data_IF_684254860699
#
_entry.id   IF_684254860699
#
_cell.length_a   1.000
_cell.length_b   1.000
_cell.length_c   1.000
_cell.angle_alpha   90.00
_cell.angle_beta   90.00
_cell.angle_gamma   90.00
#
_symmetry.space_group_name_H-M   'P 1'
#
loop_
_entity.id
_entity.type
_entity.pdbx_description
1 polymer ?
#
# COMPACT_ATOMS: atom_id res chain seq x y z
N UNK A 1 44.67 67.29 19.14
CA UNK A 1 43.88 67.31 17.90
C UNK A 1 44.58 66.09 16.76
N UNK A 2 43.98 65.76 16.46
CA UNK A 2 42.45 64.52 16.45
C UNK A 2 42.89 63.03 16.41
N UNK A 3 41.48 62.54 17.31
CA UNK A 3 41.62 60.96 17.28
C UNK A 3 41.29 60.09 16.22
N UNK A 4 41.96 59.30 16.24
CA UNK A 4 41.81 57.92 14.58
C UNK A 4 40.90 56.99 15.18
N UNK A 5 39.61 57.16 14.77
CA UNK A 5 38.45 56.74 14.00
C UNK A 5 38.62 54.86 14.98
N UNK A 6 37.32 54.17 15.89
CA UNK A 6 37.39 52.84 15.91
C UNK A 6 35.55 52.88 15.95
N UNK A 7 34.94 53.31 15.28
CA UNK A 7 33.42 53.27 15.12
C UNK A 7 33.35 52.87 13.82
N UNK A 8 33.29 51.85 13.00
CA UNK A 8 31.94 51.78 11.74
C UNK A 8 32.20 50.44 11.48
N UNK A 9 32.96 49.27 11.61
CA UNK A 9 32.97 47.77 11.38
C UNK A 9 32.17 46.73 11.73
N UNK A 10 31.07 47.46 12.84
CA UNK A 10 30.17 46.37 13.94
C UNK A 10 28.75 45.84 13.48
N UNK A 11 28.19 47.18 12.93
CA UNK A 11 26.56 47.93 12.57
C UNK A 11 26.04 46.60 11.09
N UNK A 12 27.33 46.04 10.64
CA UNK A 12 26.84 45.02 9.31
C UNK A 12 26.32 43.77 9.39
N UNK A 13 27.36 43.38 10.73
CA UNK A 13 27.28 41.99 11.06
C UNK A 13 26.33 41.32 11.36
N UNK A 14 26.01 42.25 12.50
CA UNK A 14 25.08 41.35 13.60
C UNK A 14 23.85 41.47 12.64
N UNK A 15 23.78 41.88 11.69
CA UNK A 15 22.25 41.91 11.04
C UNK A 15 22.38 40.71 9.85
N UNK A 16 23.34 40.36 9.42
CA UNK A 16 23.69 39.41 8.32
C UNK A 16 23.84 38.19 9.43
N UNK A 17 24.13 37.90 10.38
CA UNK A 17 24.00 36.57 11.45
C UNK A 17 22.96 36.52 11.50
N UNK A 18 22.06 37.33 12.34
CA UNK A 18 20.18 37.68 12.69
C UNK A 18 19.95 37.02 11.32
N UNK A 19 19.94 37.82 10.25
CA UNK A 19 19.21 36.56 8.84
C UNK A 19 19.42 34.95 8.72
N UNK A 20 20.89 34.77 8.76
CA UNK A 20 21.30 33.57 8.73
C UNK A 20 20.13 32.39 10.05
N UNK A 21 20.60 33.00 10.86
CA UNK A 21 20.15 32.20 12.28
C UNK A 21 18.36 32.26 11.95
N UNK A 22 18.03 33.39 11.61
CA UNK A 22 16.68 33.57 11.29
C UNK A 22 16.15 32.84 10.30
N UNK A 23 16.68 32.31 9.27
CA UNK A 23 16.20 31.24 7.90
C UNK A 23 16.64 30.03 8.28
N UNK A 24 17.99 29.71 9.26
CA UNK A 24 17.93 28.52 10.05
C UNK A 24 17.30 27.91 10.80
N UNK A 25 16.03 29.19 11.56
CA UNK A 25 15.14 28.75 12.62
C UNK A 25 13.82 28.68 11.87
N UNK A 26 13.55 29.03 11.31
CA UNK A 26 12.32 29.11 9.96
C UNK A 26 12.35 27.84 9.30
N UNK A 27 13.74 27.37 8.87
CA UNK A 27 13.85 26.67 7.91
C UNK A 27 13.69 24.95 9.22
N UNK A 28 13.47 25.42 9.93
CA UNK A 28 13.79 24.12 10.81
C UNK A 28 12.51 23.97 11.87
N UNK A 29 11.61 24.97 12.05
CA UNK A 29 10.18 25.63 12.20
C UNK A 29 9.44 24.62 11.42
N UNK A 30 9.54 25.02 10.21
CA UNK A 30 8.89 24.45 8.85
C UNK A 30 8.96 22.45 8.65
N UNK A 31 10.31 22.46 9.26
CA UNK A 31 10.22 21.00 9.52
C UNK A 31 9.49 20.31 10.56
N UNK A 32 9.78 21.06 11.65
CA UNK A 32 8.81 21.07 12.70
C UNK A 32 7.40 20.84 12.93
N UNK A 33 6.81 21.88 11.78
CA UNK A 33 5.74 21.97 11.37
C UNK A 33 4.85 20.85 10.81
N UNK A 34 5.84 19.50 9.83
CA UNK A 34 5.91 19.07 8.96
C UNK A 34 5.52 17.48 9.72
N UNK A 35 6.36 17.41 10.76
CA UNK A 35 6.57 16.32 11.63
C UNK A 35 5.39 16.21 12.99
N UNK A 36 5.04 17.46 12.82
CA UNK A 36 3.67 17.93 13.54
C UNK A 36 2.45 18.02 12.83
N UNK A 37 2.40 16.96 11.80
CA UNK A 37 1.37 16.52 11.40
C UNK A 37 0.46 15.61 12.15
N UNK A 38 -0.34 16.16 13.28
CA UNK A 38 -0.83 15.31 14.21
C UNK A 38 -1.71 14.13 13.25
N UNK A 39 -1.26 13.22 13.13
CA UNK A 39 -2.29 11.99 12.62
C UNK A 39 -3.44 11.85 13.88
N UNK A 40 -4.35 12.76 12.74
CA UNK A 40 -5.76 12.88 13.28
C UNK A 40 -6.56 11.66 13.47
N UNK A 41 -7.31 11.46 14.79
CA UNK A 41 -8.13 10.57 14.94
C UNK A 41 -8.88 9.46 13.78
N UNK A 42 -8.98 10.10 12.46
CA UNK A 42 -9.14 9.64 11.19
C UNK A 42 -8.17 8.98 10.18
N UNK A 43 -7.05 9.70 10.13
CA UNK A 43 -5.89 8.62 10.10
C UNK A 43 -5.34 7.60 10.60
N UNK A 44 -5.98 7.24 12.07
CA UNK A 44 -5.61 6.04 12.58
C UNK A 44 -6.35 5.26 12.36
N UNK A 45 -7.96 5.95 12.33
CA UNK A 45 -8.77 4.78 11.87
C UNK A 45 -8.77 4.06 10.41
N UNK A 46 -8.02 5.27 9.55
CA UNK A 46 -7.94 4.62 7.96
C UNK A 46 -6.76 3.79 7.86
N UNK A 47 -5.42 3.64 8.92
CA UNK A 47 -4.81 2.84 8.98
C UNK A 47 -4.84 1.53 9.55
N UNK A 48 -5.61 1.42 10.46
CA UNK A 48 -5.80 0.38 11.61
C UNK A 48 -6.91 -0.04 10.55
N UNK A 49 -7.88 0.20 10.23
CA UNK A 49 -8.53 -0.36 8.56
C UNK A 49 -7.94 -0.76 7.35
N UNK A 50 -7.18 -0.08 6.95
CA UNK A 50 -6.15 -0.52 5.47
C UNK A 50 -5.22 -1.81 6.25
N UNK A 51 -4.56 -1.64 7.53
CA UNK A 51 -3.88 -2.98 8.14
C UNK A 51 -4.97 -4.21 8.44
N UNK A 52 -6.18 -4.00 8.89
CA UNK A 52 -7.01 -5.04 8.62
C UNK A 52 -7.93 -5.34 7.32
N UNK A 53 -7.94 -4.96 6.62
CA UNK A 53 -8.00 -4.74 5.42
C UNK A 53 -6.89 -5.81 4.89
N UNK A 54 -5.32 -5.52 4.96
CA UNK A 54 -4.71 -6.17 4.26
C UNK A 54 -4.09 -7.86 4.88
N UNK A 55 -4.37 -7.51 6.28
CA UNK A 55 -4.07 -8.98 6.94
C UNK A 55 -5.98 -9.81 6.69
N UNK A 56 -6.47 -9.77 6.62
CA UNK A 56 -7.87 -10.25 6.04
C UNK A 56 -7.38 -10.63 4.36
N UNK A 57 -6.71 -9.72 3.62
CA UNK A 57 -6.17 -10.55 2.33
C UNK A 57 -5.11 -11.29 2.73
N UNK A 58 -3.94 -11.16 3.24
CA UNK A 58 -3.35 -12.10 3.76
C UNK A 58 -3.68 -13.09 3.91
N UNK A 59 -4.59 -13.40 4.70
CA UNK A 59 -4.79 -14.59 5.20
C UNK A 59 -5.75 -15.39 4.62
N UNK A 60 -6.82 -14.67 3.23
CA UNK A 60 -7.33 -15.55 2.06
C UNK A 60 -6.39 -16.30 1.32
N UNK A 61 -5.18 -15.55 1.30
CA UNK A 61 -4.12 -15.99 -0.03
C UNK A 61 -3.03 -16.97 0.75
N UNK A 62 -3.04 -17.12 2.18
CA UNK A 62 -2.19 -18.28 3.04
C UNK A 62 -3.37 -19.59 3.34
N UNK A 63 -4.36 -19.28 3.57
CA UNK A 63 -5.56 -20.58 4.16
C UNK A 63 -5.96 -21.16 3.07
N UNK A 64 -5.74 -20.55 1.33
CA UNK A 64 -5.74 -22.19 0.20
C UNK A 64 -4.61 -22.90 0.09
N UNK A 65 -3.57 -22.73 0.83
CA UNK A 65 -2.47 -23.70 0.62
C UNK A 65 -2.95 -24.71 1.39
N UNK A 66 -3.31 -24.35 2.70
CA UNK A 66 -4.19 -25.76 3.37
C UNK A 66 -5.29 -26.06 2.76
N UNK A 67 -6.47 -25.28 2.39
CA UNK A 67 -7.64 -25.96 1.74
C UNK A 67 -7.29 -26.83 0.51
N UNK A 68 -6.36 -26.31 -0.28
CA UNK A 68 -5.55 -27.45 -0.72
C UNK A 68 -5.21 -28.61 -0.57
N UNK A 69 -5.06 -29.26 0.25
CA UNK A 69 -4.09 -30.19 1.47
C UNK A 69 -5.36 -31.18 1.72
N UNK A 70 -6.41 -29.89 2.20
CA UNK A 70 -7.83 -30.66 2.88
C UNK A 70 -9.35 -30.66 2.09
N UNK A 71 -8.64 -30.62 0.71
CA UNK A 71 -10.18 -30.51 0.01
C UNK A 71 -10.31 -31.62 -0.70
N UNK A 72 -9.37 -32.46 -0.69
CA UNK A 72 -9.43 -33.73 -1.50
C UNK A 72 -10.70 -34.26 -2.20
N UNK A 73 -11.48 -34.63 -2.73
CA UNK A 73 -12.35 -34.82 -3.82
C UNK A 73 -13.96 -34.07 -3.31
N UNK A 74 -13.93 -32.84 -3.03
CA UNK A 74 -15.09 -32.03 -2.44
C UNK A 74 -15.21 -31.14 -3.93
N UNK A 75 -13.85 -31.43 -5.24
CA UNK A 75 -14.21 -29.98 -6.20
C UNK A 75 -14.68 -31.20 -6.98
N UNK A 76 -15.09 -32.24 -6.91
CA UNK A 76 -15.66 -33.36 -7.83
C UNK A 76 -14.33 -34.55 -8.38
N UNK A 77 -13.14 -34.41 -7.68
CA UNK A 77 -12.00 -35.47 -8.19
C UNK A 77 -11.07 -35.33 -6.94
N UNK A 78 -10.34 -36.26 -6.78
CA UNK A 78 -8.80 -35.77 -5.81
C UNK A 78 -7.91 -35.14 -6.90
N UNK A 79 -7.70 -33.40 -6.10
CA UNK A 79 -6.80 -32.49 -6.64
C UNK A 79 -5.78 -33.35 -7.10
N UNK A 80 -4.72 -33.47 -8.32
CA UNK A 80 -3.80 -33.69 -8.49
C UNK A 80 -2.72 -32.77 -8.37
N UNK A 81 -1.38 -33.48 -7.63
CA UNK A 81 -0.24 -32.24 -7.75
C UNK A 81 -0.34 -31.31 -8.65
N UNK A 82 -0.24 -31.37 -10.38
CA UNK A 82 -0.07 -30.73 -11.14
C UNK A 82 -1.89 -29.27 -11.15
N UNK A 83 -2.73 -29.52 -10.78
CA UNK A 83 -3.89 -28.84 -10.29
C UNK A 83 -3.76 -27.82 -9.13
N UNK A 84 -2.94 -28.21 -8.17
CA UNK A 84 -2.61 -27.58 -7.03
C UNK A 84 -1.80 -26.67 -7.25
N UNK A 85 -0.48 -26.78 -8.21
CA UNK A 85 0.21 -26.23 -8.78
C UNK A 85 -0.12 -24.91 -9.88
N UNK A 86 -1.22 -25.20 -10.69
CA UNK A 86 -1.65 -24.46 -11.62
C UNK A 86 -2.31 -23.36 -10.94
N UNK A 87 -3.62 -23.35 -9.75
CA UNK A 87 -4.33 -22.61 -8.88
C UNK A 87 -3.39 -21.77 -7.86
N UNK A 88 -1.98 -22.02 -8.02
CA UNK A 88 -0.80 -21.17 -7.16
C UNK A 88 -0.72 -20.36 -7.96
N UNK A 89 0.24 -20.84 -8.97
CA UNK A 89 1.08 -20.02 -10.36
C UNK A 89 -0.03 -19.10 -10.87
N UNK A 90 -1.47 -19.55 -11.18
CA UNK A 90 -2.54 -18.71 -11.77
C UNK A 90 -2.43 -17.61 -10.90
N UNK A 91 -2.52 -17.84 -9.60
CA UNK A 91 -2.52 -16.48 -8.48
C UNK A 91 -1.49 -15.72 -8.63
N UNK A 92 -0.40 -15.92 -8.57
CA UNK A 92 0.76 -15.03 -8.75
C UNK A 92 1.16 -14.47 -10.27
N UNK A 93 1.03 -15.21 -10.76
CA UNK A 93 0.43 -14.59 -12.19
C UNK A 93 -0.37 -13.30 -12.16
N UNK A 94 -1.41 -13.31 -11.91
CA UNK A 94 -2.64 -12.47 -11.76
C UNK A 94 -1.99 -11.09 -11.19
N UNK A 95 -1.65 -11.50 -9.88
CA UNK A 95 -0.89 -10.38 -9.27
C UNK A 95 0.14 -9.93 -9.63
N UNK A 96 0.89 -10.25 -10.52
CA UNK A 96 1.90 -10.17 -10.96
C UNK A 96 1.13 -8.42 -12.07
N UNK A 97 0.45 -8.98 -13.02
CA UNK A 97 -0.38 -8.22 -14.04
C UNK A 97 -1.21 -7.11 -13.24
N UNK A 98 -1.94 -7.71 -11.85
CA UNK A 98 -2.70 -6.78 -11.48
C UNK A 98 -1.90 -5.42 -10.67
N UNK A 99 -0.43 -6.10 -9.95
CA UNK A 99 0.36 -4.87 -10.29
C UNK A 99 0.91 -3.85 -11.20
N UNK A 100 0.95 -4.26 -12.06
CA UNK A 100 1.48 -3.48 -13.27
C UNK A 100 0.14 -2.33 -13.71
N UNK A 101 -1.01 -2.99 -13.44
CA UNK A 101 -2.19 -2.31 -14.14
C UNK A 101 -2.57 -1.03 -12.92
N UNK A 102 -2.30 -1.94 -11.56
CA UNK A 102 -2.77 -1.26 -10.17
C UNK A 102 -1.77 0.20 -10.25
N UNK A 103 -0.35 0.01 -10.22
CA UNK A 103 1.00 0.80 -9.76
C UNK A 103 0.11 2.33 -11.53
N UNK A 104 0.27 1.60 -12.82
CA UNK A 104 0.26 2.66 -13.80
C UNK A 104 -1.35 3.38 -13.32
N UNK A 105 -2.55 2.76 -12.83
CA UNK A 105 -3.67 3.21 -12.36
C UNK A 105 -3.59 4.66 -11.73
N UNK A 106 -3.16 3.62 -10.55
CA UNK A 106 -2.99 4.35 -9.33
C UNK A 106 -1.85 5.75 -9.24
N UNK A 107 -1.16 6.05 -10.27
CA UNK A 107 -0.60 7.30 -10.51
C UNK A 107 -0.95 8.58 -11.31
N UNK A 108 -2.00 8.07 -12.45
CA UNK A 108 -2.96 8.62 -13.21
C UNK A 108 -3.87 8.99 -12.78
N UNK A 109 -4.69 7.99 -12.33
CA UNK A 109 -6.75 8.35 -10.92
C UNK A 109 -6.37 8.54 -9.79
N UNK A 110 -5.33 8.75 -8.99
CA UNK A 110 -5.33 8.45 -7.36
C UNK A 110 -5.27 7.48 -6.88
N UNK A 111 -4.52 7.11 -5.62
CA UNK A 111 -4.84 6.18 -4.88
C UNK A 111 -5.63 5.52 -4.08
N UNK A 112 -6.47 6.58 -3.47
CA UNK A 112 -7.89 6.11 -3.21
C UNK A 112 -8.55 5.26 -4.34
N UNK A 113 -9.00 5.05 -6.17
CA UNK A 113 -9.49 4.76 -6.51
C UNK A 113 -9.17 3.19 -6.51
N UNK A 114 -7.88 3.54 -6.59
CA UNK A 114 -7.02 2.16 -6.85
C UNK A 114 -7.63 0.90 -5.84
N UNK A 115 -7.83 1.58 -4.36
CA UNK A 115 -7.49 0.93 -3.37
C UNK A 115 -9.42 0.16 -3.59
N UNK A 116 -10.39 1.22 -3.99
CA UNK A 116 -11.06 0.60 -3.90
C UNK A 116 -11.55 -0.49 -4.98
N UNK A 117 -10.97 -0.25 -6.47
CA UNK A 117 -11.14 -0.68 -7.56
C UNK A 117 -10.41 -3.13 -6.68
N UNK A 118 -9.16 -2.30 -6.23
CA UNK A 118 -8.59 -4.02 -5.69
C UNK A 118 -9.51 -4.35 -4.27
N UNK A 119 -10.16 -3.79 -3.85
CA UNK A 119 -11.45 -4.28 -2.61
C UNK A 119 -12.79 -4.74 -3.52
N UNK A 120 -12.83 -4.12 -4.49
CA UNK A 120 -13.90 -4.66 -5.14
C UNK A 120 -13.85 -6.17 -5.99
N UNK A 121 -12.59 -6.35 -6.68
CA UNK A 121 -11.92 -7.18 -7.08
C UNK A 121 -11.96 -8.67 -6.62
N UNK A 122 -11.52 -8.12 -4.88
CA UNK A 122 -11.37 -9.29 -4.07
C UNK A 122 -12.40 -9.76 -3.36
N UNK A 123 -13.67 -8.47 -2.87
CA UNK A 123 -14.77 -9.51 -3.04
C UNK A 123 -15.54 -10.68 -4.16
N UNK A 124 -15.23 -10.03 -4.69
CA UNK A 124 -16.21 -10.76 -6.20
C UNK A 124 -15.14 -12.00 -6.26
N UNK A 125 -14.10 -11.92 -6.19
CA UNK A 125 -13.36 -13.22 -6.29
C UNK A 125 -13.06 -13.78 -5.28
N UNK A 126 -13.97 -13.58 -3.96
CA UNK A 126 -14.10 -13.87 -2.83
C UNK A 126 -15.76 -14.97 -2.79
N UNK A 127 -16.51 -14.44 -3.48
CA UNK A 127 -17.99 -14.56 -3.41
C UNK A 127 -18.03 -16.18 -4.51
N UNK A 128 -16.84 -15.74 -5.75
CA UNK A 128 -16.68 -16.70 -6.62
C UNK A 128 -15.90 -17.85 -6.19
N UNK A 129 -14.49 -17.77 -5.30
CA UNK A 129 -14.58 -19.00 -4.46
C UNK A 129 -15.11 -19.95 -3.97
N UNK A 130 -16.16 -19.31 -2.79
CA UNK A 130 -17.29 -19.40 -1.69
C UNK A 130 -18.29 -20.39 -2.73
N UNK A 131 -18.67 -19.98 -3.94
CA UNK A 131 -19.79 -20.25 -4.48
C UNK A 131 -19.18 -21.69 -5.63
N UNK A 132 -17.76 -22.08 -5.46
CA UNK A 132 -17.25 -22.81 -6.55
C UNK A 132 -17.38 -24.37 -6.31
N UNK A 133 -18.25 -24.50 -7.31
CA UNK A 133 -18.46 -26.40 -6.92
C UNK A 133 -17.05 -27.07 -8.19
N UNK A 134 -16.48 -26.79 -9.03
CA UNK A 134 -15.90 -26.95 -9.38
C UNK A 134 -14.09 -26.83 -9.74
N UNK A 135 -13.27 -27.36 -10.26
CA UNK A 135 -11.47 -26.77 -10.18
C UNK A 135 -11.31 -25.53 -10.69
N UNK A 136 -12.08 -25.51 -12.30
CA UNK A 136 -12.24 -23.87 -13.37
C UNK A 136 -12.74 -22.97 -12.46
N UNK A 137 -13.90 -22.89 -11.91
CA UNK A 137 -14.80 -22.10 -11.13
C UNK A 137 -13.28 -21.68 -9.92
N UNK A 138 -12.89 -22.16 -8.86
CA UNK A 138 -11.97 -21.73 -8.26
C UNK A 138 -10.88 -21.13 -8.88
N UNK A 139 -10.24 -21.60 -9.83
CA UNK A 139 -9.13 -21.12 -10.68
C UNK A 139 -9.60 -19.85 -10.85
N UNK A 140 -10.70 -19.70 -11.64
CA UNK A 140 -11.10 -18.06 -11.91
C UNK A 140 -11.28 -17.29 -10.82
N UNK A 141 -11.72 -17.65 -9.65
CA UNK A 141 -12.09 -17.00 -8.44
C UNK A 141 -10.62 -17.07 -8.17
N UNK A 142 -9.67 -17.76 -8.51
CA UNK A 142 -8.27 -17.01 -7.46
C UNK A 142 -7.52 -16.16 -8.87
N UNK A 143 -7.57 -16.04 -9.82
CA UNK A 143 -7.17 -14.90 -11.12
C UNK A 143 -7.79 -13.91 -10.17
N UNK A 144 -9.40 -13.92 -10.36
CA UNK A 144 -9.96 -12.28 -10.28
C UNK A 144 -9.25 -12.08 -8.57
N UNK A 145 -9.38 -12.86 -7.31
CA UNK A 145 -8.78 -12.24 -6.28
C UNK A 145 -7.35 -12.02 -6.61
N UNK A 146 -6.53 -12.73 -7.58
CA UNK A 146 -4.84 -12.71 -7.84
C UNK A 146 -4.82 -10.93 -8.26
N UNK A 147 -5.25 -10.53 -8.96
CA UNK A 147 -5.40 -9.25 -9.48
C UNK A 147 -6.21 -8.26 -8.55
N UNK A 148 -7.07 -8.15 -7.61
CA UNK A 148 -7.37 -7.23 -6.47
C UNK A 148 -6.19 -7.49 -5.18
N UNK A 149 -5.76 -8.45 -5.36
CA UNK A 149 -4.32 -8.74 -4.80
C UNK A 149 -3.26 -7.93 -4.94
N UNK A 150 -2.50 -8.33 -6.23
CA UNK A 150 -1.74 -7.68 -6.68
C UNK A 150 -2.00 -5.96 -6.91
N UNK A 151 -3.16 -5.75 -7.24
CA UNK A 151 -3.62 -4.05 -6.89
C UNK A 151 -3.18 -3.41 -5.25
N UNK A 152 -4.02 -4.20 -4.74
CA UNK A 152 -3.69 -3.99 -2.90
C UNK A 152 -2.29 -4.01 -2.60
N UNK A 153 -1.65 -4.93 -2.77
CA UNK A 153 -0.22 -4.79 -3.11
C UNK A 153 1.25 -3.50 -3.12
N UNK A 154 0.19 -2.71 -4.53
CA UNK A 154 0.72 -1.81 -4.87
C UNK A 154 0.54 -0.75 -4.25
N UNK A 155 -0.59 -0.48 -3.26
CA UNK A 155 -1.09 0.99 -2.70
C UNK A 155 -1.31 1.02 -1.52
N UNK A 156 -1.23 -0.16 -0.66
CA UNK A 156 -0.85 -0.25 0.42
C UNK A 156 0.56 0.10 0.38
N UNK A 157 0.98 1.01 1.31
CA UNK A 157 2.30 1.20 1.91
C UNK A 157 2.71 0.58 3.14
#
# INVERSE_FOLDING_TARGET
MGAVNDFDEKVGIEHVEQVHTAMGTQALDDLDTIEQTQSGKYAWLVSITAAIGGMLFGYDTGIISAVLVYIGASLGHELSSNEKELITSITSGAAFFGAIFAGATADRYGRKIAIYVGCVLFIVGAILQAAAFSLAQMTVGRLVVGFGVGSAAMIVP
#
